data_IF_547990117152
#
_entry.id   IF_547990117152
#
_cell.length_a   1.000
_cell.length_b   1.000
_cell.length_c   1.000
_cell.angle_alpha   90.00
_cell.angle_beta   90.00
_cell.angle_gamma   90.00
#
_symmetry.space_group_name_H-M   'P 1'
#
loop_
_entity.id
_entity.type
_entity.pdbx_description
1 polymer ?
#
# COMPACT_ATOMS: atom_id res chain seq x y z
N UNK A 1 -1.73 6.16 -6.48
CA UNK A 1 -2.66 6.12 -5.89
C UNK A 1 -2.75 5.19 -3.99
N UNK A 2 -1.65 4.13 -4.10
CA UNK A 2 -2.17 3.82 -1.88
C UNK A 2 -1.62 4.98 -1.04
N UNK A 3 -0.27 5.58 -1.61
CA UNK A 3 -0.14 6.89 -1.05
C UNK A 3 -1.05 7.79 -0.60
N UNK A 4 -1.57 8.12 -1.56
CA UNK A 4 -2.49 9.37 -1.26
C UNK A 4 -4.38 9.38 -0.80
N UNK A 5 -4.61 7.48 -0.98
CA UNK A 5 -5.38 6.82 -0.27
C UNK A 5 -5.53 7.18 1.23
N UNK A 6 -3.85 7.23 1.90
CA UNK A 6 -3.94 7.30 3.27
C UNK A 6 -4.34 8.58 3.77
N UNK A 7 -4.26 9.71 2.62
CA UNK A 7 -4.36 11.49 3.14
C UNK A 7 -5.83 11.88 3.03
N UNK A 8 -6.76 10.77 2.64
CA UNK A 8 -8.20 11.22 2.58
C UNK A 8 -8.69 10.98 4.12
N UNK A 9 -9.68 11.94 4.00
CA UNK A 9 -10.60 12.39 5.48
C UNK A 9 -11.50 11.29 5.73
N UNK A 10 -11.97 11.14 4.52
CA UNK A 10 -13.00 9.57 4.66
C UNK A 10 -12.60 8.96 3.70
N UNK A 11 -13.37 7.33 4.09
CA UNK A 11 -13.00 6.08 3.55
C UNK A 11 -14.57 6.38 2.07
N UNK A 12 -13.98 5.05 1.17
CA UNK A 12 -14.66 4.84 0.41
C UNK A 12 -16.55 4.66 0.49
N UNK A 13 -16.24 3.52 1.46
CA UNK A 13 -18.00 3.52 2.37
C UNK A 13 -18.43 4.26 3.81
N UNK A 14 -19.00 5.22 3.90
CA UNK A 14 -19.19 6.03 5.00
C UNK A 14 -20.49 5.67 5.34
N UNK A 15 -21.22 4.54 6.47
CA UNK A 15 -22.34 4.08 6.48
C UNK A 15 -22.41 2.86 5.38
N UNK A 16 -23.47 3.38 4.67
CA UNK A 16 -24.18 2.52 3.66
C UNK A 16 -23.96 3.40 2.39
N UNK A 17 -22.90 4.44 2.17
CA UNK A 17 -23.43 5.60 1.19
C UNK A 17 -21.35 5.34 0.43
N UNK A 18 -21.28 4.91 -0.86
CA UNK A 18 -20.51 5.52 -1.71
C UNK A 18 -19.63 7.18 -1.76
N UNK A 19 -18.77 7.48 -1.13
CA UNK A 19 -18.05 8.50 -1.39
C UNK A 19 -16.67 8.55 -1.67
N UNK A 20 -16.47 9.98 -2.51
CA UNK A 20 -15.29 10.41 -3.36
C UNK A 20 -14.72 11.37 -2.66
N UNK A 21 -13.73 11.30 -1.70
CA UNK A 21 -13.09 12.21 -0.99
C UNK A 21 -12.24 13.13 -2.01
N UNK A 22 -12.28 14.62 -1.19
CA UNK A 22 -11.27 15.33 -2.51
C UNK A 22 -10.44 15.17 -2.69
N UNK A 23 -9.50 14.16 -1.68
CA UNK A 23 -7.81 13.92 -1.78
C UNK A 23 -7.79 12.92 -3.04
N UNK A 24 -8.84 12.15 -3.39
CA UNK A 24 -9.01 11.43 -4.53
C UNK A 24 -9.24 12.08 -5.65
N UNK A 25 -9.92 13.70 -5.97
CA UNK A 25 -10.07 14.14 -6.66
C UNK A 25 -8.73 14.80 -7.13
N UNK A 26 -7.93 15.52 -6.38
CA UNK A 26 -6.52 16.21 -5.92
C UNK A 26 -5.75 14.91 -6.79
N UNK A 27 -5.99 13.94 -6.56
CA UNK A 27 -4.95 13.12 -7.08
C UNK A 27 -5.06 12.66 -8.53
N UNK A 28 -6.17 12.79 -8.95
CA UNK A 28 -6.58 12.56 -9.96
C UNK A 28 -5.71 13.56 -11.16
N UNK A 29 -5.44 14.98 -10.75
CA UNK A 29 -4.89 16.11 -10.81
C UNK A 29 -3.42 16.05 -10.92
N UNK A 30 -3.19 15.42 -10.16
CA UNK A 30 -1.75 15.22 -9.74
C UNK A 30 -1.52 13.87 -10.75
N UNK A 31 -1.95 13.05 -10.72
CA UNK A 31 -1.52 11.91 -11.90
C UNK A 31 -1.68 12.82 -13.39
N UNK A 32 -2.37 13.47 -14.17
CA UNK A 32 -2.47 14.13 -15.06
C UNK A 32 -1.44 14.87 -14.89
N UNK A 33 -0.94 15.63 -14.29
CA UNK A 33 0.34 16.32 -14.38
C UNK A 33 1.67 15.80 -14.36
N UNK A 34 2.08 14.25 -13.45
CA UNK A 34 2.84 13.98 -13.87
C UNK A 34 2.78 13.19 -15.23
N UNK A 35 1.34 12.24 -15.72
CA UNK A 35 1.52 12.04 -17.27
C UNK A 35 2.21 13.05 -18.15
N UNK A 36 1.53 14.26 -17.96
CA UNK A 36 1.83 15.65 -19.09
C UNK A 36 3.04 15.54 -19.38
N UNK A 37 3.49 15.64 -18.13
CA UNK A 37 5.27 15.85 -17.94
C UNK A 37 5.99 15.06 -17.96
N UNK A 38 5.36 13.67 -18.24
CA UNK A 38 6.18 12.91 -17.65
C UNK A 38 7.57 12.09 -17.45
N UNK A 39 6.68 12.80 -15.81
CA UNK A 39 7.25 12.52 -14.62
C UNK A 39 7.38 10.67 -14.09
N UNK A 40 6.14 9.96 -14.34
CA UNK A 40 6.12 8.68 -14.40
C UNK A 40 6.37 8.01 -15.37
N UNK A 41 6.31 6.81 -15.25
CA UNK A 41 6.71 5.98 -16.71
C UNK A 41 5.64 5.09 -17.40
N UNK A 42 4.39 5.18 -16.94
CA UNK A 42 3.45 4.90 -17.59
C UNK A 42 3.53 3.41 -17.65
N UNK A 43 4.12 2.56 -16.20
CA UNK A 43 3.78 1.17 -16.45
C UNK A 43 3.04 0.39 -15.25
N UNK A 44 2.44 -0.50 -15.90
CA UNK A 44 1.65 -1.30 -15.04
C UNK A 44 2.39 -2.11 -13.85
N UNK A 45 1.67 -1.68 -13.00
CA UNK A 45 2.35 -2.19 -11.39
C UNK A 45 2.01 -3.97 -11.86
N UNK A 46 3.60 -4.71 -11.58
CA UNK A 46 3.46 -5.93 -12.03
C UNK A 46 3.70 -6.45 -12.98
N UNK A 47 3.73 -5.66 -14.01
CA UNK A 47 4.15 -6.02 -15.56
C UNK A 47 5.49 -6.65 -15.68
N UNK A 48 6.36 -7.17 -16.73
CA UNK A 48 7.12 -7.05 -16.60
C UNK A 48 8.06 -5.80 -16.86
N UNK A 49 7.83 -4.72 -17.57
CA UNK A 49 8.44 -3.69 -17.66
C UNK A 49 8.38 -2.80 -16.78
N UNK A 50 7.62 -2.92 -15.61
CA UNK A 50 7.65 -2.41 -14.62
C UNK A 50 8.77 -2.62 -13.38
N UNK A 51 8.64 -4.31 -13.22
CA UNK A 51 9.79 -4.81 -12.84
C UNK A 51 11.12 -4.54 -13.34
N UNK A 52 11.27 -4.96 -14.54
CA UNK A 52 12.95 -4.32 -15.14
C UNK A 52 12.84 -2.82 -14.86
N UNK A 53 12.42 -1.52 -14.67
CA UNK A 53 12.21 -0.48 -14.71
C UNK A 53 13.16 0.04 -12.81
N UNK A 54 12.73 -1.10 -12.20
CA UNK A 54 13.25 -1.25 -11.01
C UNK A 54 15.29 -0.77 -10.85
N UNK A 55 15.56 -1.38 -11.72
CA UNK A 55 16.67 -1.67 -11.85
C UNK A 55 17.51 -0.11 -12.82
N UNK A 56 16.14 0.03 -13.44
CA UNK A 56 17.12 0.96 -14.50
C UNK A 56 16.96 2.15 -13.65
N UNK A 57 17.71 3.12 -14.04
CA UNK A 57 17.96 4.62 -12.96
C UNK A 57 17.46 5.45 -13.91
N UNK A 58 17.61 5.86 -14.86
CA UNK A 58 16.90 6.46 -16.26
C UNK A 58 15.52 6.56 -15.53
N UNK A 59 14.58 5.81 -15.35
CA UNK A 59 13.13 5.72 -14.96
C UNK A 59 12.85 5.63 -13.66
N UNK A 60 14.00 4.80 -12.91
CA UNK A 60 12.91 5.10 -11.07
C UNK A 60 14.12 6.12 -10.22
N UNK A 61 13.65 7.17 -9.66
CA UNK A 61 14.18 7.82 -9.34
C UNK A 61 13.26 8.00 -7.66
N UNK A 62 12.06 7.66 -7.66
CA UNK A 62 11.52 7.02 -6.26
C UNK A 62 10.47 6.04 -6.48
N UNK A 63 10.53 5.01 -5.99
CA UNK A 63 9.30 3.94 -6.09
C UNK A 63 8.52 3.39 -4.94
N UNK A 64 7.59 3.93 -4.47
CA UNK A 64 6.52 3.76 -3.52
C UNK A 64 6.20 2.40 -3.41
N UNK A 65 6.94 1.78 -2.46
CA UNK A 65 6.93 0.56 -1.90
C UNK A 65 5.97 0.39 -0.54
N UNK A 66 5.89 -0.53 -0.18
CA UNK A 66 5.39 -0.97 1.24
C UNK A 66 6.87 -1.43 1.90
N UNK A 67 6.88 -1.90 3.68
CA UNK A 67 8.05 -2.17 3.67
C UNK A 67 8.70 -3.54 3.52
N UNK A 68 7.68 -4.35 2.86
CA UNK A 68 7.64 -5.71 2.67
C UNK A 68 8.49 -5.52 1.05
N UNK A 69 7.91 -4.20 0.07
CA UNK A 69 8.48 -4.14 -0.56
C UNK A 69 10.32 -4.17 -1.11
N UNK A 70 10.84 -3.72 0.16
CA UNK A 70 12.13 -3.61 0.17
C UNK A 70 13.17 -4.66 -0.24
N UNK A 71 12.70 -5.97 0.63
CA UNK A 71 13.22 -7.01 0.08
C UNK A 71 12.76 -7.80 -1.35
N UNK A 72 11.62 -7.93 -1.19
CA UNK A 72 10.47 -8.54 -2.03
C UNK A 72 10.48 -8.00 -3.55
N UNK A 73 10.64 -6.37 -3.40
CA UNK A 73 10.70 -6.11 -5.10
C UNK A 73 12.17 -5.21 -5.16
N UNK A 74 12.76 -4.73 -4.64
CA UNK A 74 13.97 -3.42 -4.81
C UNK A 74 14.66 -4.87 -4.59
N UNK A 75 15.12 -4.99 -4.06
CA UNK A 75 16.21 -6.81 -3.73
C UNK A 75 16.29 -7.23 -4.52
N UNK A 76 14.65 -7.93 -4.91
CA UNK A 76 14.37 -9.01 -6.14
C UNK A 76 14.75 -8.22 -7.63
N UNK A 77 14.40 -7.41 -7.74
CA UNK A 77 14.31 -6.78 -9.19
C UNK A 77 15.65 -5.74 -9.41
N UNK A 78 16.28 -5.42 -8.59
CA UNK A 78 17.46 -4.18 -8.53
C UNK A 78 18.97 -5.28 -7.52
N UNK A 79 18.97 -6.08 -8.14
CA UNK A 79 20.33 -7.05 -7.90
C UNK A 79 21.77 -6.25 -7.19
N UNK A 80 21.73 -4.90 -7.94
CA UNK A 80 23.32 -4.17 -7.47
C UNK A 80 22.51 -3.70 -5.90
N UNK A 81 21.61 -3.36 -5.76
CA UNK A 81 20.92 -2.74 -4.36
C UNK A 81 21.28 -3.69 -3.16
N UNK A 82 21.71 -5.23 -3.42
CA UNK A 82 21.37 -6.26 -2.41
C UNK A 82 22.56 -5.54 -1.16
N UNK A 83 23.35 -5.33 -1.89
CA UNK A 83 24.53 -5.00 -0.69
C UNK A 83 24.58 -3.18 -0.34
N UNK A 84 23.77 -2.55 -0.70
CA UNK A 84 23.19 -0.94 -0.29
C UNK A 84 24.00 -0.09 -1.03
N UNK A 85 24.17 1.29 -0.84
CA UNK A 85 24.43 2.55 -1.73
C UNK A 85 23.23 2.61 -2.68
N UNK A 86 22.25 2.06 -2.85
CA UNK A 86 21.57 2.66 -3.88
C UNK A 86 20.45 3.49 -3.78
N UNK A 87 19.76 2.31 -2.48
CA UNK A 87 18.74 2.66 -2.47
C UNK A 87 18.88 3.49 -1.02
N UNK A 88 17.39 4.68 -0.37
CA UNK A 88 16.89 5.21 0.46
C UNK A 88 15.68 5.07 0.92
N UNK A 89 15.29 5.66 2.23
CA UNK A 89 13.86 5.90 2.51
C UNK A 89 13.85 7.80 2.34
N UNK A 90 12.50 7.96 2.29
CA UNK A 90 12.20 9.62 2.63
C UNK A 90 10.98 8.95 2.61
N UNK A 91 10.13 9.80 4.24
CA UNK A 91 8.93 9.95 4.87
C UNK A 91 7.93 10.03 3.68
N UNK A 92 6.85 9.66 3.95
CA UNK A 92 5.66 9.50 3.11
C UNK A 92 4.67 11.05 3.21
N UNK A 93 4.55 11.87 2.29
CA UNK A 93 3.55 13.00 2.56
C UNK A 93 2.28 12.65 3.25
N UNK A 94 1.92 11.59 3.19
CA UNK A 94 1.19 10.97 3.84
C UNK A 94 1.37 9.44 5.00
N UNK A 95 0.42 9.55 5.46
CA UNK A 95 0.97 7.87 6.68
C UNK A 95 -0.24 6.89 5.86
N UNK A 96 -0.16 5.77 5.30
CA UNK A 96 -0.37 4.79 4.66
C UNK A 96 -0.28 3.96 4.99
N UNK A 97 -0.97 2.58 4.45
CA UNK A 97 -0.80 1.48 4.50
C UNK A 97 -1.11 0.38 3.40
N UNK A 98 -0.28 -0.49 2.99
CA UNK A 98 -0.24 -1.16 1.79
C UNK A 98 0.27 -2.88 2.21
N UNK A 99 -0.82 -3.53 2.25
CA UNK A 99 -1.02 -5.09 2.57
C UNK A 99 -1.31 -5.09 3.80
N UNK A 100 -0.43 -5.63 5.11
CA UNK A 100 -0.88 -6.22 6.05
C UNK A 100 -1.70 -7.70 6.32
N UNK A 101 -0.95 -8.71 6.94
CA UNK A 101 -1.69 -10.06 7.07
C UNK A 101 -2.65 -9.81 8.26
N UNK A 102 -3.97 -10.42 8.01
CA UNK A 102 -4.80 -10.96 9.27
C UNK A 102 -4.77 -12.65 9.44
N UNK A 103 -4.51 -13.08 10.64
CA UNK A 103 -4.83 -14.41 10.77
C UNK A 103 -6.43 -14.70 11.56
N UNK A 104 -7.11 -15.46 10.55
CA UNK A 104 -8.50 -16.10 11.23
C UNK A 104 -8.80 -17.50 11.92
N UNK A 105 -9.59 -17.86 12.02
CA UNK A 105 -9.91 -19.33 12.44
C UNK A 105 -10.94 -19.73 12.05
N UNK A 106 -10.81 -20.46 10.92
CA UNK A 106 -12.20 -20.94 10.57
C UNK A 106 -12.91 -21.56 11.22
N UNK A 107 -14.63 -21.24 10.93
CA UNK A 107 -15.29 -21.13 11.88
C UNK A 107 -15.98 -22.41 12.58
N UNK A 108 -15.81 -23.37 11.59
CA UNK A 108 -15.67 -25.08 11.79
C UNK A 108 -14.35 -26.17 12.15
N UNK A 109 -13.05 -24.69 12.46
CA UNK A 109 -12.05 -25.59 13.21
C UNK A 109 -12.71 -26.57 13.82
N UNK A 110 -11.98 -27.99 14.24
CA UNK A 110 -12.16 -28.49 15.63
C UNK A 110 -11.25 -27.95 16.84
N UNK A 111 -10.42 -27.52 16.67
CA UNK A 111 -9.52 -26.86 18.10
C UNK A 111 -9.30 -25.70 17.37
N UNK A 112 -10.21 -24.76 18.31
CA UNK A 112 -10.53 -23.12 17.98
C UNK A 112 -9.75 -22.60 18.97
N UNK A 113 -9.73 -23.50 20.46
CA UNK A 113 -9.18 -22.62 21.10
C UNK A 113 -7.30 -22.68 21.54
N UNK A 114 -6.97 -24.22 20.88
CA UNK A 114 -5.85 -24.03 20.89
C UNK A 114 -4.99 -23.07 19.07
N UNK A 115 -5.98 -22.91 18.02
CA UNK A 115 -5.62 -21.99 17.45
C UNK A 115 -5.49 -20.74 17.67
N UNK A 116 -6.46 -20.24 18.36
CA UNK A 116 -6.73 -18.93 19.28
C UNK A 116 -5.47 -19.10 20.02
N UNK A 117 -4.63 -19.52 20.65
CA UNK A 117 -3.44 -19.71 21.59
C UNK A 117 -2.60 -19.37 20.82
N UNK A 118 -2.25 -20.31 19.51
CA UNK A 118 -1.41 -20.26 18.19
C UNK A 118 -0.88 -18.98 17.70
N UNK A 119 -2.12 -18.32 17.39
CA UNK A 119 -2.67 -16.94 16.84
C UNK A 119 -1.89 -15.86 18.05
N UNK A 120 -2.77 -16.02 18.86
CA UNK A 120 -2.10 -14.77 20.10
C UNK A 120 -0.92 -15.20 20.00
N UNK A 121 -0.36 -16.23 20.43
CA UNK A 121 1.47 -16.26 20.66
C UNK A 121 2.17 -15.59 19.92
N UNK A 122 1.63 -16.25 18.30
CA UNK A 122 2.60 -15.21 17.06
C UNK A 122 2.23 -13.96 17.05
N UNK A 123 1.07 -13.38 17.72
CA UNK A 123 1.04 -12.27 17.17
C UNK A 123 0.85 -11.52 18.30
N UNK A 124 1.15 -11.45 19.62
CA UNK A 124 1.36 -10.51 20.96
C UNK A 124 3.04 -11.04 21.22
N UNK A 125 3.24 -12.33 21.52
CA UNK A 125 4.67 -12.51 21.84
C UNK A 125 5.95 -11.02 21.23
N UNK A 126 5.88 -10.56 21.50
CA UNK A 126 7.58 -9.34 21.62
C UNK A 126 8.53 -10.57 20.71
N UNK A 127 8.82 -11.19 21.23
CA UNK A 127 10.37 -12.13 21.22
C UNK A 127 10.27 -13.04 20.05
N UNK A 128 8.92 -13.46 20.04
CA UNK A 128 8.44 -14.02 18.17
C UNK A 128 8.39 -13.02 17.96
N UNK A 129 7.43 -11.90 17.39
CA UNK A 129 7.25 -10.95 16.52
C UNK A 129 9.02 -10.81 16.37
N UNK A 130 9.95 -10.19 17.42
CA UNK A 130 10.98 -10.33 16.62
C UNK A 130 12.30 -11.24 15.83
N UNK A 131 12.13 -12.23 16.20
CA UNK A 131 12.30 -13.37 15.78
C UNK A 131 12.05 -13.17 14.40
N UNK A 132 10.91 -13.50 13.96
CA UNK A 132 9.81 -13.48 12.80
C UNK A 132 10.24 -12.55 11.45
N UNK A 133 10.35 -11.36 12.29
CA UNK A 133 10.66 -9.73 12.06
C UNK A 133 12.10 -9.94 11.21
N UNK A 134 13.13 -10.67 11.92
CA UNK A 134 14.44 -11.27 11.66
C UNK A 134 14.57 -11.26 10.94
N UNK A 135 14.27 -12.27 10.81
CA UNK A 135 14.13 -14.23 9.78
C UNK A 135 13.38 -13.72 8.19
N UNK A 136 12.28 -13.12 8.13
CA UNK A 136 11.26 -12.81 7.04
C UNK A 136 11.32 -11.34 6.81
N UNK A 137 12.29 -10.52 7.17
CA UNK A 137 12.46 -9.19 6.80
C UNK A 137 11.32 -8.04 6.83
N UNK A 138 10.55 -8.30 7.64
CA UNK A 138 8.49 -8.09 7.61
C UNK A 138 8.91 -7.20 8.53
N UNK A 139 7.71 -5.60 8.90
CA UNK A 139 7.81 -4.60 9.27
C UNK A 139 6.44 -5.73 10.54
N UNK A 140 6.71 -5.96 12.26
CA UNK A 140 5.77 -6.09 12.67
C UNK A 140 4.77 -5.06 12.93
N UNK A 141 3.26 -5.42 13.54
CA UNK A 141 2.56 -4.27 13.77
C UNK A 141 2.99 -3.79 15.68
N UNK A 142 3.70 -4.05 16.26
CA UNK A 142 4.23 -3.84 18.12
C UNK A 142 5.07 -2.26 17.89
N UNK A 143 4.43 -1.79 18.36
CA UNK A 143 5.12 0.01 19.07
C UNK A 143 5.85 -0.62 19.74
N UNK A 144 5.93 -1.28 20.75
CA UNK A 144 7.52 -0.92 21.74
C UNK A 144 8.38 -1.95 20.85
N UNK A 145 8.04 -3.31 20.31
CA UNK A 145 9.48 -3.30 19.18
C UNK A 145 9.97 -2.76 18.01
N UNK A 146 9.04 -1.77 17.63
CA UNK A 146 9.17 -0.43 16.97
C UNK A 146 10.09 0.06 17.50
N UNK A 147 9.68 0.93 18.88
CA UNK A 147 10.51 1.59 19.55
C UNK A 147 11.85 1.64 20.14
N UNK A 148 12.22 -0.06 19.77
CA UNK A 148 13.58 -0.45 20.41
C UNK A 148 14.51 -0.86 18.96
N UNK A 149 13.93 -0.38 17.77
CA UNK A 149 14.54 -0.37 16.59
C UNK A 149 15.36 -2.47 16.37
N UNK A 150 15.54 -1.99 14.96
CA UNK A 150 16.54 -3.79 14.49
C UNK A 150 17.52 -3.68 15.32
N UNK A 151 17.97 -5.37 15.15
CA UNK A 151 19.55 -5.30 15.90
C UNK A 151 20.49 -4.89 14.69
N UNK A 152 20.33 -4.25 13.30
CA UNK A 152 21.09 -4.18 12.65
C UNK A 152 20.48 -3.15 11.28
N UNK A 153 21.07 -2.21 10.58
CA UNK A 153 20.56 -1.66 9.64
C UNK A 153 20.11 -2.71 8.29
N UNK A 154 19.14 -2.11 7.57
CA UNK A 154 18.67 -3.22 6.68
C UNK A 154 19.30 -2.99 5.78
N UNK A 155 20.15 -3.80 5.37
CA UNK A 155 21.02 -3.96 4.33
C UNK A 155 20.90 -3.27 3.03
N UNK A 156 19.56 -3.34 2.33
CA UNK A 156 19.69 -2.57 1.17
C UNK A 156 18.96 -1.22 0.97
N UNK A 157 18.65 -0.32 2.19
CA UNK A 157 18.66 0.96 2.27
C UNK A 157 19.55 1.66 3.27
N UNK A 158 20.18 1.02 4.14
CA UNK A 158 21.50 0.87 5.06
C UNK A 158 20.78 1.96 6.19
N UNK A 159 19.32 1.84 6.77
CA UNK A 159 18.72 2.51 7.74
C UNK A 159 17.85 1.76 8.46
N UNK A 160 18.10 1.94 9.93
CA UNK A 160 16.42 1.29 11.19
C UNK A 160 15.60 1.50 10.28
N UNK A 161 14.87 0.23 9.93
CA UNK A 161 13.68 0.07 9.34
C UNK A 161 12.11 0.79 10.51
N UNK A 162 12.95 -0.20 11.44
CA UNK A 162 11.75 0.36 12.67
C UNK A 162 11.85 1.52 13.13
N UNK A 163 12.89 2.55 13.92
CA UNK A 163 12.95 3.44 14.19
C UNK A 163 12.82 4.66 12.74
N UNK A 164 12.77 4.12 11.51
CA UNK A 164 12.15 5.25 10.51
C UNK A 164 10.76 5.44 10.04
N UNK A 165 10.31 4.25 10.55
CA UNK A 165 8.68 3.85 10.33
C UNK A 165 7.67 4.51 11.98
N UNK A 166 8.62 4.27 13.13
CA UNK A 166 8.02 4.24 14.20
C UNK A 166 7.22 5.59 14.52
N UNK A 167 7.58 6.77 14.08
CA UNK A 167 7.20 7.89 14.41
C UNK A 167 6.04 8.59 13.77
N UNK A 168 5.65 7.60 12.83
CA UNK A 168 4.48 8.39 11.86
C UNK A 168 3.55 6.97 12.00
N UNK A 169 3.75 5.72 12.19
CA UNK A 169 3.08 4.51 12.24
C UNK A 169 1.97 4.37 12.83
N UNK A 170 1.83 5.38 13.99
CA UNK A 170 0.43 5.77 14.84
C UNK A 170 -0.76 6.43 14.23
N UNK A 171 0.29 7.46 13.23
CA UNK A 171 -0.70 8.32 12.29
C UNK A 171 -1.85 7.40 11.25
N UNK A 172 -1.11 6.47 10.58
CA UNK A 172 -2.23 5.61 9.64
C UNK A 172 -3.91 5.27 10.28
N UNK A 173 -4.79 5.61 9.71
CA UNK A 173 -5.86 5.30 9.53
C UNK A 173 -6.23 4.16 8.88
N UNK A 174 -6.62 3.23 9.49
CA UNK A 174 -7.50 1.77 9.33
C UNK A 174 -8.44 1.84 8.99
N UNK A 175 -9.72 3.37 9.39
CA UNK A 175 -11.00 3.13 9.41
C UNK A 175 -11.32 3.62 8.44
N UNK A 176 -10.21 4.03 7.27
CA UNK A 176 -10.45 4.57 5.81
C UNK A 176 -11.07 3.31 5.14
N UNK A 177 -11.21 2.21 5.35
CA UNK A 177 -10.87 1.11 5.10
C UNK A 177 -11.92 -0.20 5.06
N UNK A 178 -12.14 -1.15 4.24
CA UNK A 178 -13.63 -1.66 4.33
C UNK A 178 -13.29 -3.04 3.25
N UNK A 179 -13.78 -4.55 3.34
CA UNK A 179 -13.68 -5.23 2.47
C UNK A 179 -14.45 -4.47 1.30
N UNK A 180 -14.95 -3.72 0.86
CA UNK A 180 -15.06 -3.03 -0.67
C UNK A 180 -14.20 -2.87 -1.07
N UNK A 181 -13.09 -2.13 -0.49
CA UNK A 181 -12.37 -1.04 -1.01
C UNK A 181 -11.32 -1.81 -2.11
N UNK A 182 -10.92 -3.02 -2.06
CA UNK A 182 -10.37 -3.81 -3.00
C UNK A 182 -10.81 -3.96 -4.58
N UNK A 183 -12.30 -3.67 -4.44
CA UNK A 183 -13.11 -3.75 -5.58
C UNK A 183 -13.61 -2.20 -6.27
N UNK A 184 -13.66 -1.24 -5.47
CA UNK A 184 -13.99 -0.08 -5.72
C UNK A 184 -12.00 0.39 -6.44
N UNK A 185 -11.19 0.48 -5.78
CA UNK A 185 -9.71 0.40 -5.92
C UNK A 185 -9.49 0.06 -7.56
N UNK A 186 -9.68 -0.91 -7.61
CA UNK A 186 -9.62 -1.58 -8.89
C UNK A 186 -10.19 -1.03 -9.93
N UNK A 187 -11.27 -0.60 -10.02
CA UNK A 187 -12.38 0.43 -10.44
C UNK A 187 -12.23 1.58 -11.25
N UNK A 188 -11.65 2.41 -10.12
CA UNK A 188 -10.69 3.89 -9.51
C UNK A 188 -9.23 3.79 -10.40
N UNK A 189 -8.65 2.99 -10.38
CA UNK A 189 -6.98 2.64 -11.70
C UNK A 189 -7.74 2.64 -12.48
N UNK A 190 -8.58 1.28 -13.09
CA UNK A 190 -9.00 1.22 -14.29
C UNK A 190 -9.31 2.78 -14.87
N UNK A 191 -10.20 3.53 -14.63
CA UNK A 191 -10.99 4.61 -15.15
C UNK A 191 -9.64 5.67 -15.43
N UNK A 192 -9.08 5.78 -14.17
CA UNK A 192 -7.95 6.76 -13.96
C UNK A 192 -6.88 6.90 -15.25
N UNK A 193 -6.47 5.35 -15.15
CA UNK A 193 -5.59 4.93 -16.12
C UNK A 193 -6.32 5.28 -17.91
N UNK A 194 -7.32 4.88 -18.64
CA UNK A 194 -8.06 5.30 -19.78
C UNK A 194 -7.89 6.37 -19.81
N UNK A 195 -7.92 7.38 -18.32
CA UNK A 195 -8.44 8.83 -18.93
C UNK A 195 -6.88 9.37 -18.75
N UNK A 196 -5.81 8.70 -18.21
CA UNK A 196 -4.80 9.14 -18.22
C UNK A 196 -4.13 8.72 -19.92
N UNK A 197 -4.37 8.27 -20.65
CA UNK A 197 -3.92 7.28 -21.84
C UNK A 197 -5.03 8.52 -22.77
N UNK A 198 -6.17 8.83 -22.33
CA UNK A 198 -6.77 9.74 -23.42
C UNK A 198 -7.78 9.03 -24.16
N UNK A 199 -8.12 7.52 -23.83
CA UNK A 199 -9.58 7.10 -23.76
C UNK A 199 -10.46 7.73 -23.32
N UNK A 200 -10.49 8.00 -22.32
CA UNK A 200 -11.49 8.87 -21.43
C UNK A 200 -11.22 10.09 -21.51
N UNK A 201 -12.03 11.01 -22.33
CA UNK A 201 -11.55 12.45 -22.49
C UNK A 201 -11.53 13.40 -21.43
N UNK A 202 -13.02 13.22 -20.58
CA UNK A 202 -12.95 14.01 -19.64
C UNK A 202 -12.46 13.84 -18.52
N UNK A 203 -12.39 14.86 -17.55
CA UNK A 203 -12.43 13.55 -15.79
C UNK A 203 -13.93 13.61 -15.23
N UNK A 204 -14.69 14.59 -15.86
CA UNK A 204 -16.31 14.03 -15.51
C UNK A 204 -16.47 12.77 -16.08
N UNK A 205 -16.56 12.63 -17.19
CA UNK A 205 -17.01 11.30 -17.82
C UNK A 205 -16.09 9.98 -17.21
N UNK A 206 -14.63 10.23 -17.10
CA UNK A 206 -14.09 8.93 -15.53
C UNK A 206 -14.88 8.83 -14.64
N UNK A 207 -15.71 9.78 -13.91
CA UNK A 207 -15.69 10.24 -12.29
C UNK A 207 -17.33 9.33 -12.77
N UNK A 208 -17.84 9.10 -14.08
CA UNK A 208 -19.38 8.62 -13.77
C UNK A 208 -18.83 7.35 -14.58
N UNK A 209 -18.17 7.12 -15.04
CA UNK A 209 -17.90 5.47 -15.31
C UNK A 209 -17.36 5.07 -13.88
N UNK A 210 -16.66 5.55 -13.13
CA UNK A 210 -15.96 4.69 -12.30
C UNK A 210 -17.17 4.90 -11.05
N UNK A 211 -18.29 5.88 -11.23
CA UNK A 211 -18.87 5.72 -10.24
C UNK A 211 -20.29 4.33 -11.07
N UNK A 212 -20.56 4.40 -12.09
CA UNK A 212 -21.49 3.32 -12.85
C UNK A 212 -20.42 1.97 -12.38
N UNK A 213 -19.11 1.49 -12.50
CA UNK A 213 -18.63 1.08 -12.45
C UNK A 213 -18.62 0.19 -10.53
N UNK A 214 -18.86 1.21 -9.94
CA UNK A 214 -18.76 0.73 -8.22
C UNK A 214 -20.25 0.38 -7.92
N UNK A 215 -21.46 1.02 -8.87
CA UNK A 215 -22.79 1.12 -8.44
C UNK A 215 -23.15 -0.40 -9.13
N UNK A 216 -22.27 -0.81 -9.93
CA UNK A 216 -22.65 -2.45 -10.92
C UNK A 216 -22.11 -3.74 -10.23
N UNK A 217 -21.14 -3.09 -9.35
CA UNK A 217 -20.08 -4.16 -8.70
C UNK A 217 -20.00 -4.61 -7.49
N UNK A 218 -20.29 -3.35 -6.89
CA UNK A 218 -20.04 -3.07 -5.08
C UNK A 218 -21.27 -3.26 -4.47
N UNK A 219 -21.63 -5.14 -4.03
CA UNK A 219 -23.25 -5.08 -3.19
C UNK A 219 -23.15 -4.17 -1.61
N UNK A 220 -24.57 -3.75 -1.29
CA UNK A 220 -24.57 -2.66 0.08
C UNK A 220 -24.20 -1.69 0.28
N UNK A 221 -24.04 -1.05 -0.35
CA UNK A 221 -24.02 0.67 -0.88
C UNK A 221 -24.63 1.03 -1.79
N UNK A 222 -24.87 2.50 -1.00
CA UNK A 222 -25.71 3.33 -2.17
C UNK A 222 -24.85 4.33 -2.69
N UNK A 223 -24.91 4.70 -4.02
CA UNK A 223 -23.79 5.18 -5.28
C UNK A 223 -25.11 6.73 -6.11
N UNK A 224 -24.66 7.62 -5.43
CA UNK A 224 -25.38 8.75 -6.10
C UNK A 224 -24.72 9.15 -7.31
#
# INVERSE_FOLDING_TARGET
>A
MKLYLGGRSEGWVVGNKFKIDQKVLDFIDFAKTLRNNKYEASLDQWSPGWSDAIAEDEKAFIWLCPTWGIPWIIGSYDKRAVDGGEWGLAKPPFPFFWGGSWLSIYSKSKNQDLAWEFIKFITTDKDVMRKWASQNRDLPNNLQLLSEGTQQNNKIIGTDIFKFYEPFVKDINGKLRTSKDYTIELYYNRCLRSYLDGEIKTEEEMLRKFKDEVKNSVKDISVD
#
